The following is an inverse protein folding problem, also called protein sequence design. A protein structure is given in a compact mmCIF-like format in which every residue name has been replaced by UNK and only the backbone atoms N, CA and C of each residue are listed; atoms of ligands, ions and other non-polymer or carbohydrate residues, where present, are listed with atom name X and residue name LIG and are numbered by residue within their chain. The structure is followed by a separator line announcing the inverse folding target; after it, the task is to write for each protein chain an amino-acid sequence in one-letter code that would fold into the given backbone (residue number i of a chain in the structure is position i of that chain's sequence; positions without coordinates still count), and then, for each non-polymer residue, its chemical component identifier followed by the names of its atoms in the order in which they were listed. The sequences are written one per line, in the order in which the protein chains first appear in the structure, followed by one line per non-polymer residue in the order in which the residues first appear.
data_IF_658725176672
#
_entry.id   IF_658725176672
#
_cell.length_a   1.000
_cell.length_b   1.000
_cell.length_c   1.000
_cell.angle_alpha   90.00
_cell.angle_beta   90.00
_cell.angle_gamma   90.00
#
_symmetry.space_group_name_H-M   'P 1'
#
loop_
_entity.id
_entity.type
_entity.pdbx_description
1 polymer ?
#
# COMPACT_ATOMS: atom_id res chain seq x y z
N UNK A 1 5.04 1.26 5.55
CA UNK A 1 5.68 0.12 5.47
C UNK A 1 5.39 -1.47 5.12
N UNK A 2 3.55 -1.81 6.02
CA UNK A 2 2.93 -2.57 5.39
C UNK A 2 2.97 -2.75 3.76
N UNK A 3 2.73 -2.14 2.96
CA UNK A 3 2.91 -2.17 1.46
C UNK A 3 4.28 -2.72 0.60
N UNK A 4 5.23 -1.78 1.24
CA UNK A 4 6.43 -2.55 0.56
C UNK A 4 6.48 -3.91 1.06
N UNK A 5 6.26 -4.31 2.38
CA UNK A 5 6.71 -5.91 2.31
C UNK A 5 5.89 -6.40 2.15
N UNK A 6 4.71 -6.41 2.00
CA UNK A 6 4.01 -7.25 1.06
C UNK A 6 3.74 -7.19 -0.60
N UNK A 7 3.69 -5.81 -0.78
CA UNK A 7 3.46 -5.83 -2.39
C UNK A 7 5.17 -6.16 -3.08
N UNK A 8 5.99 -5.66 -2.55
CA UNK A 8 7.27 -5.85 -3.45
C UNK A 8 7.80 -5.93 -2.74
N UNK A 9 8.43 -6.36 -1.02
CA UNK A 9 9.31 -7.86 -0.74
C UNK A 9 8.93 -9.12 -0.55
N UNK A 10 7.15 -9.55 -0.45
CA UNK A 10 6.74 -10.59 -0.41
C UNK A 10 6.24 -11.32 0.80
N UNK A 11 6.17 -10.35 1.42
CA UNK A 11 6.04 -10.78 2.99
C UNK A 11 4.57 -11.40 3.59
N UNK A 12 4.21 -12.38 3.49
CA UNK A 12 2.93 -13.08 4.50
C UNK A 12 2.29 -11.87 6.18
N UNK A 13 0.77 -11.78 5.93
CA UNK A 13 0.51 -11.00 6.82
C UNK A 13 0.83 -11.22 8.02
N UNK A 14 1.07 -12.57 8.30
CA UNK A 14 1.85 -13.11 9.61
C UNK A 14 2.85 -12.71 10.24
N UNK A 15 3.94 -12.98 8.90
CA UNK A 15 5.29 -12.52 8.80
C UNK A 15 5.39 -10.95 9.52
N UNK A 16 4.68 -9.97 8.64
CA UNK A 16 4.29 -8.91 8.98
C UNK A 16 3.91 -7.99 10.17
N UNK A 17 2.90 -9.03 10.94
CA UNK A 17 2.37 -8.51 12.04
C UNK A 17 3.35 -8.59 13.07
N UNK A 18 4.01 -9.62 12.85
CA UNK A 18 5.44 -9.93 14.13
C UNK A 18 6.52 -8.96 13.56
N UNK A 19 6.98 -8.37 12.75
CA UNK A 19 7.84 -7.66 12.33
C UNK A 19 7.50 -6.18 12.94
N UNK A 20 6.36 -5.80 12.54
CA UNK A 20 5.92 -4.52 13.16
C UNK A 20 5.18 -4.39 14.23
N UNK A 21 5.42 -5.17 15.29
CA UNK A 21 4.48 -5.45 16.14
C UNK A 21 2.99 -5.31 16.43
N UNK A 22 2.12 -5.71 14.94
CA UNK A 22 0.38 -5.11 15.18
C UNK A 22 -0.62 -6.73 14.69
N UNK A 23 -1.56 -6.46 14.69
CA UNK A 23 -2.40 -7.36 14.32
C UNK A 23 -1.85 -8.25 12.77
N UNK A 24 -2.50 -9.00 12.64
CA UNK A 24 -2.51 -9.57 11.24
C UNK A 24 -3.73 -8.85 10.27
N UNK A 25 -5.04 -8.41 11.46
CA UNK A 25 -6.21 -7.16 10.90
C UNK A 25 -5.59 -5.94 10.65
N UNK A 26 -4.89 -5.92 11.64
CA UNK A 26 -4.32 -4.42 11.36
C UNK A 26 -3.48 -4.26 9.72
N UNK A 27 -2.58 -5.15 9.79
CA UNK A 27 -1.88 -5.58 8.46
C UNK A 27 -2.53 -5.61 7.11
N UNK A 28 -3.98 -6.33 7.21
CA UNK A 28 -4.33 -6.32 5.94
C UNK A 28 -5.33 -5.13 5.75
N UNK A 29 -5.61 -4.45 6.72
CA UNK A 29 -6.26 -2.97 6.31
C UNK A 29 -5.37 -1.75 6.13
N UNK A 30 -4.46 -1.76 6.84
CA UNK A 30 -3.10 -0.77 6.22
C UNK A 30 -2.53 -1.17 4.81
N UNK A 31 -2.76 -2.27 4.20
CA UNK A 31 -2.11 -2.98 3.11
C UNK A 31 -4.10 -2.35 1.82
N UNK A 32 -4.50 -2.36 2.46
CA UNK A 32 -5.79 -2.17 1.58
C UNK A 32 -5.82 -0.59 1.33
N UNK A 33 -5.75 0.21 2.34
CA UNK A 33 -5.74 1.79 2.68
C UNK A 33 -4.77 2.35 2.06
N UNK A 34 -3.65 1.42 1.60
CA UNK A 34 -2.16 2.44 0.99
C UNK A 34 -2.49 2.14 -0.21
N UNK A 35 -2.63 0.71 -0.85
CA UNK A 35 -3.84 0.66 -2.08
C UNK A 35 -4.65 1.29 -2.81
N UNK A 36 -5.28 1.76 -2.00
CA UNK A 36 -6.75 2.91 -2.28
C UNK A 36 -5.80 4.38 -3.06
N UNK A 37 -5.04 4.29 -1.50
CA UNK A 37 -4.44 6.23 -1.48
C UNK A 37 -3.20 6.06 -2.98
N UNK A 38 -2.56 4.88 -3.49
CA UNK A 38 -1.51 4.79 -4.41
C UNK A 38 -2.60 4.59 -5.76
N UNK A 39 -4.00 4.32 -5.69
CA UNK A 39 -4.90 4.33 -7.10
C UNK A 39 -5.27 5.84 -7.07
N UNK A 40 -5.96 6.45 -6.17
CA UNK A 40 -5.85 7.74 -6.02
C UNK A 40 -5.10 8.61 -6.66
N UNK A 41 -3.45 8.58 -6.31
CA UNK A 41 -2.63 9.06 -6.87
C UNK A 41 -2.13 8.72 -8.02
N UNK A 42 -2.28 7.77 -8.69
CA UNK A 42 -1.70 7.43 -9.91
C UNK A 42 -3.21 8.07 -10.77
N UNK A 43 -4.49 8.59 -10.28
CA UNK A 43 -5.41 9.06 -11.04
C UNK A 43 -5.32 10.69 -11.57
N UNK A 44 -4.75 10.94 -9.84
CA UNK A 44 -4.36 12.49 -9.92
C UNK A 44 -3.41 12.81 -10.90
N UNK A 45 -2.16 11.92 -10.98
CA UNK A 45 -1.07 11.91 -11.76
C UNK A 45 -1.03 11.57 -13.44
N UNK A 46 -2.27 11.06 -13.75
CA UNK A 46 -2.71 10.72 -14.68
C UNK A 46 -3.45 12.25 -15.82
N UNK A 47 -3.58 12.28 -14.97
CA UNK A 47 -4.57 13.57 -15.14
C UNK A 47 -4.48 15.33 -15.33
N UNK A 48 -3.05 15.10 -14.63
CA UNK A 48 -1.93 16.04 -14.63
C UNK A 48 -1.07 16.10 -15.75
N UNK A 49 -0.50 14.41 -16.35
CA UNK A 49 0.25 14.12 -17.34
C UNK A 49 -0.56 14.59 -18.98
N UNK A 50 -2.30 14.87 -18.69
CA UNK A 50 -2.60 15.26 -19.82
C UNK A 50 -2.88 17.02 -19.93
N UNK A 51 -2.31 17.48 -18.77
CA UNK A 51 -3.19 19.02 -18.69
C UNK A 51 -1.70 19.63 -18.90
N UNK A 52 -0.26 19.06 -18.95
CA UNK A 52 0.55 19.49 -19.39
C UNK A 52 1.41 19.61 -20.71
N UNK A 53 1.62 20.33 -21.54
CA UNK A 53 1.39 20.54 -23.22
C UNK A 53 2.79 19.71 -23.52
#
# INVERSE_FOLDING_TARGET
MVFVLHDVEGYEHNEIAGIVGCSIGNSKSQLHKARMKLRELLKTSRAEKAIKP
#
